data_IF_948399773493
#
_entry.id   IF_948399773493
#
_cell.length_a   1.000
_cell.length_b   1.000
_cell.length_c   1.000
_cell.angle_alpha   90.00
_cell.angle_beta   90.00
_cell.angle_gamma   90.00
#
_symmetry.space_group_name_H-M   'P 1'
#
loop_
_entity.id
_entity.type
_entity.pdbx_description
1 polymer ?
#
# COMPACT_ATOMS: atom_id res chain seq x y z
N UNK A 1 2.67 17.75 0.40
CA UNK A 1 3.80 19.26 0.53
C UNK A 1 2.12 20.21 0.60
N UNK A 2 1.70 21.03 1.30
CA UNK A 2 0.83 21.86 1.29
C UNK A 2 -0.26 22.48 0.03
N UNK A 3 -0.95 21.58 -0.19
CA UNK A 3 -1.57 21.61 -1.74
C UNK A 3 -1.71 21.60 -2.99
N UNK A 4 -0.25 20.95 -2.71
CA UNK A 4 -0.03 20.25 -4.16
C UNK A 4 -0.63 18.45 -4.62
N UNK A 5 -1.30 17.88 -5.48
CA UNK A 5 -1.16 16.40 -5.83
C UNK A 5 -0.13 16.60 -6.06
N UNK A 6 0.27 14.82 -5.99
CA UNK A 6 1.78 14.09 -6.04
C UNK A 6 2.89 14.85 -7.20
N UNK A 7 1.67 14.77 -8.41
CA UNK A 7 1.73 14.80 -9.86
C UNK A 7 2.70 16.90 -10.10
N UNK A 8 1.92 17.11 -9.17
CA UNK A 8 2.32 19.37 -9.35
C UNK A 8 3.84 19.28 -8.56
N UNK A 9 3.59 18.69 -7.05
CA UNK A 9 4.71 18.29 -6.49
C UNK A 9 5.72 18.29 -7.27
N UNK A 10 6.03 16.74 -7.85
CA UNK A 10 7.11 16.25 -9.07
C UNK A 10 7.29 17.07 -9.87
N UNK A 11 6.26 17.42 -10.07
CA UNK A 11 6.30 18.21 -12.28
C UNK A 11 7.32 19.70 -11.36
N UNK A 12 7.39 20.09 -10.49
CA UNK A 12 8.09 21.24 -10.08
C UNK A 12 9.56 21.04 -9.56
N UNK A 13 9.52 19.58 -8.84
CA UNK A 13 10.62 19.37 -8.33
C UNK A 13 11.70 18.91 -9.76
N UNK A 14 11.41 18.23 -10.90
CA UNK A 14 11.33 18.09 -11.96
C UNK A 14 11.88 18.72 -13.13
N UNK A 15 10.55 19.99 -12.70
CA UNK A 15 11.41 21.21 -13.74
C UNK A 15 12.93 21.89 -13.23
N UNK A 16 13.20 22.12 -11.83
CA UNK A 16 14.38 22.78 -11.07
C UNK A 16 15.45 21.65 -11.67
N UNK A 17 15.69 20.39 -11.68
CA UNK A 17 16.49 19.30 -12.28
C UNK A 17 16.76 19.52 -13.62
N UNK A 18 15.48 19.61 -14.54
CA UNK A 18 15.65 19.79 -16.06
C UNK A 18 16.49 20.89 -16.22
N UNK A 19 16.25 22.38 -15.81
CA UNK A 19 17.33 23.60 -15.51
C UNK A 19 18.36 23.63 -15.48
N UNK A 20 19.12 22.62 -14.91
CA UNK A 20 20.30 22.45 -14.49
C UNK A 20 20.78 21.04 -15.73
N UNK A 21 19.82 20.85 -16.64
CA UNK A 21 20.60 19.66 -17.34
C UNK A 21 20.51 18.16 -17.16
N UNK A 22 19.67 17.83 -16.24
CA UNK A 22 19.06 16.29 -15.77
C UNK A 22 17.90 16.17 -16.71
N UNK A 23 18.06 14.78 -17.27
CA UNK A 23 17.00 13.93 -17.99
C UNK A 23 15.78 13.88 -16.71
N UNK A 24 14.72 13.85 -17.00
CA UNK A 24 13.67 13.57 -15.93
C UNK A 24 12.61 12.69 -15.99
N UNK A 25 12.59 11.30 -15.41
CA UNK A 25 10.89 11.26 -15.30
C UNK A 25 10.70 11.27 -14.45
N UNK A 26 9.36 11.77 -14.17
CA UNK A 26 8.48 11.87 -13.47
C UNK A 26 7.93 11.15 -12.76
N UNK A 27 7.43 9.72 -11.93
CA UNK A 27 6.52 9.60 -11.44
C UNK A 27 5.47 9.97 -10.47
N UNK A 28 4.42 10.13 -10.55
CA UNK A 28 3.31 10.33 -9.20
C UNK A 28 3.45 8.95 -8.46
N UNK A 29 3.75 9.00 -6.73
CA UNK A 29 3.56 8.12 -6.26
C UNK A 29 2.60 8.84 -4.95
N UNK A 30 1.53 7.80 -4.50
CA UNK A 30 0.58 8.28 -3.17
C UNK A 30 0.16 6.77 -2.49
N UNK A 31 -0.15 7.47 -1.01
CA UNK A 31 -1.11 6.80 -0.43
C UNK A 31 -2.27 6.58 -0.86
N UNK A 32 -3.31 5.71 -0.40
CA UNK A 32 -4.54 5.73 -1.27
C UNK A 32 -5.27 6.42 -0.37
N UNK A 33 -6.52 7.18 -1.60
CA UNK A 33 -7.18 8.25 -1.14
C UNK A 33 -7.43 9.02 -2.53
N UNK A 34 -7.69 10.25 -2.78
CA UNK A 34 -8.24 10.67 -3.86
C UNK A 34 -6.68 11.11 -4.46
N UNK A 35 -6.11 11.12 -3.84
CA UNK A 35 -4.25 11.79 -4.27
C UNK A 35 -3.74 10.80 -5.19
N UNK A 36 -3.92 9.03 -4.82
CA UNK A 36 -3.70 7.93 -5.46
C UNK A 36 -4.98 7.46 -7.14
N UNK A 37 -6.30 8.19 -7.00
CA UNK A 37 -6.92 8.24 -7.92
C UNK A 37 -6.18 9.17 -8.87
N UNK A 38 -5.66 10.25 -9.02
CA UNK A 38 -5.56 11.04 -9.64
C UNK A 38 -4.06 10.73 -9.94
N UNK A 39 -3.10 10.17 -9.10
CA UNK A 39 -2.00 9.74 -9.72
C UNK A 39 -2.08 8.94 -10.62
N UNK A 40 -2.86 7.55 -10.66
CA UNK A 40 -3.47 6.59 -11.55
C UNK A 40 -3.39 6.84 -13.02
N UNK A 41 -4.84 8.10 -12.71
CA UNK A 41 -5.25 8.63 -14.02
C UNK A 41 -4.10 9.42 -14.83
N UNK A 42 -3.03 9.68 -14.23
CA UNK A 42 -2.18 10.56 -14.85
C UNK A 42 -1.06 9.21 -15.66
N UNK A 43 -0.86 8.19 -14.83
CA UNK A 43 0.05 7.37 -15.22
C UNK A 43 -0.35 6.05 -16.55
N UNK A 44 -1.48 5.75 -16.14
CA UNK A 44 -1.96 4.88 -16.72
C UNK A 44 -3.34 5.38 -18.06
N UNK A 45 -3.22 4.85 -19.48
CA UNK A 45 -4.53 4.59 -20.40
C UNK A 45 -6.17 3.61 -19.32
N UNK A 46 -6.69 3.45 -19.93
CA UNK A 46 -7.26 2.48 -19.56
C UNK A 46 -6.95 1.42 -19.46
N UNK A 47 -6.82 1.13 -18.34
CA UNK A 47 -6.45 -0.32 -17.46
C UNK A 47 -7.86 -1.13 -16.81
N UNK A 48 -7.86 -2.47 -17.50
CA UNK A 48 -8.72 -3.56 -16.99
C UNK A 48 -8.69 -3.90 -15.14
N UNK A 49 -7.78 -3.81 -14.84
CA UNK A 49 -7.04 -4.00 -13.54
C UNK A 49 -8.27 -3.49 -12.26
N UNK A 50 -8.86 -4.59 -11.69
CA UNK A 50 -10.10 -3.90 -10.56
C UNK A 50 -9.15 -3.23 -9.07
N UNK A 51 -9.07 -2.30 -8.73
CA UNK A 51 -8.40 -1.78 -7.61
C UNK A 51 -9.71 -1.55 -6.33
N UNK A 52 -9.55 -2.30 -5.24
CA UNK A 52 -10.47 -2.16 -3.82
C UNK A 52 -9.83 -1.82 -3.06
N UNK A 53 -10.20 -0.23 -2.40
CA UNK A 53 -9.32 -0.16 -1.45
C UNK A 53 -9.61 -0.56 -0.03
N UNK A 54 -9.21 -1.58 1.13
CA UNK A 54 -8.68 -2.08 2.18
C UNK A 54 -8.84 -1.08 3.46
N UNK A 55 -9.62 0.17 3.59
CA UNK A 55 -9.38 1.02 4.61
C UNK A 55 -9.89 0.74 5.42
N UNK A 56 -11.25 -0.48 5.90
CA UNK A 56 -11.31 -0.44 6.86
C UNK A 56 -12.11 0.74 8.07
N UNK A 57 -12.26 1.66 7.66
CA UNK A 57 -12.53 2.87 8.26
C UNK A 57 -13.88 3.35 7.85
N UNK A 58 -14.20 2.93 6.69
CA UNK A 58 -15.67 2.29 6.02
C UNK A 58 -15.62 1.26 7.05
N UNK A 59 -16.45 1.20 8.18
CA UNK A 59 -17.46 0.07 8.50
C UNK A 59 -18.45 -0.28 7.23
N UNK A 60 -17.82 0.14 6.03
CA UNK A 60 -18.38 -0.36 4.69
C UNK A 60 -17.63 -1.11 3.62
N UNK A 61 -16.12 -1.25 3.70
CA UNK A 61 -15.68 -1.48 2.85
C UNK A 61 -14.96 -2.92 2.94
N UNK A 62 -15.11 -3.64 4.18
CA UNK A 62 -15.24 -5.31 4.06
C UNK A 62 -16.33 -5.67 3.54
N UNK A 63 -17.12 -5.29 3.96
CA UNK A 63 -19.17 -5.57 4.12
C UNK A 63 -18.84 -4.45 2.44
N UNK A 64 -17.95 -3.81 1.75
CA UNK A 64 -18.52 -3.49 0.28
C UNK A 64 -18.20 -4.87 -0.53
N UNK A 65 -16.86 -5.51 -0.23
CA UNK A 65 -16.26 -6.99 -0.86
C UNK A 65 -17.72 -7.68 -0.62
N UNK A 66 -18.47 -8.10 0.61
CA UNK A 66 -19.11 -8.76 1.05
C UNK A 66 -20.63 -8.39 0.59
N UNK A 67 -20.77 -7.11 0.36
CA UNK A 67 -22.24 -6.64 -0.37
C UNK A 67 -22.12 -6.20 -1.54
N UNK A 68 -20.89 -6.21 -2.21
CA UNK A 68 -20.96 -6.19 -3.70
C UNK A 68 -21.33 -8.03 -4.78
N UNK A 69 -20.82 -8.66 -3.28
CA UNK A 69 -20.81 -10.18 -3.49
C UNK A 69 -22.00 -11.08 -3.14
N UNK A 70 -22.83 -10.22 -1.83
CA UNK A 70 -23.99 -10.98 -1.59
C UNK A 70 -25.66 -9.58 -1.91
N UNK A 71 -24.99 -8.47 -2.89
CA UNK A 71 -26.42 -7.57 -3.09
C UNK A 71 -26.81 -7.00 -1.70
N UNK A 72 -26.22 -7.00 -0.76
CA UNK A 72 -26.55 -5.89 0.60
C UNK A 72 -26.55 -6.56 1.63
N UNK A 73 -24.99 -6.64 2.28
CA UNK A 73 -25.23 -6.75 3.69
C UNK A 73 -24.00 -6.45 4.35
N UNK A 74 -23.64 -6.81 6.31
CA UNK A 74 -23.21 -6.04 7.07
C UNK A 74 -21.39 -5.58 7.17
N UNK A 75 -21.14 -4.91 7.92
CA UNK A 75 -20.29 -3.76 8.21
C UNK A 75 -18.47 -3.45 8.88
N UNK A 76 -18.59 -4.87 8.81
CA UNK A 76 -17.13 -5.40 9.06
C UNK A 76 -16.63 -7.33 8.96
N UNK A 77 -15.88 -7.83 8.98
CA UNK A 77 -15.59 -9.34 8.76
C UNK A 77 -15.31 -9.49 10.63
N UNK A 78 -14.79 -9.12 11.29
CA UNK A 78 -14.71 -8.90 12.48
C UNK A 78 -15.64 -8.80 13.21
N UNK A 79 -16.88 -8.02 13.28
CA UNK A 79 -17.99 -8.23 13.59
C UNK A 79 -19.12 -9.38 12.76
N UNK A 80 -18.97 -9.63 11.28
CA UNK A 80 -19.91 -10.63 11.40
C UNK A 80 -18.93 -12.20 11.86
N UNK A 81 -18.10 -12.19 12.59
CA UNK A 81 -17.16 -13.45 13.33
C UNK A 81 -17.87 -13.04 14.75
N UNK A 82 -17.82 -11.86 15.21
CA UNK A 82 -17.92 -11.61 16.51
C UNK A 82 -19.21 -11.98 17.22
N UNK A 83 -20.32 -11.69 16.58
CA UNK A 83 -21.67 -11.73 17.19
C UNK A 83 -22.35 -13.53 16.63
N UNK A 84 -21.47 -14.30 16.50
CA UNK A 84 -21.85 -15.54 16.72
C UNK A 84 -22.61 -16.48 15.25
N UNK A 85 -21.59 -16.38 13.88
CA UNK A 85 -21.98 -17.80 13.46
C UNK A 85 -21.23 -17.53 12.50
N UNK A 86 -19.73 -18.51 12.59
CA UNK A 86 -18.70 -18.97 11.88
C UNK A 86 -19.85 -19.82 10.67
N UNK A 87 -20.90 -20.17 10.46
CA UNK A 87 -21.88 -20.95 9.52
C UNK A 87 -22.71 -20.35 8.42
N UNK A 88 -22.49 -18.67 8.52
CA UNK A 88 -23.70 -18.60 7.21
C UNK A 88 -23.02 -17.47 6.76
N UNK A 89 -22.49 -16.92 6.45
CA UNK A 89 -21.99 -16.05 5.57
C UNK A 89 -20.99 -16.91 4.37
N UNK A 90 -19.89 -17.87 4.82
CA UNK A 90 -19.79 -18.44 3.55
C UNK A 90 -20.06 -19.36 2.46
N UNK A 91 -21.12 -19.75 3.10
CA UNK A 91 -22.20 -20.38 2.27
C UNK A 91 -22.41 -19.59 1.58
N UNK A 92 -22.86 -18.49 1.79
CA UNK A 92 -23.20 -17.24 0.51
C UNK A 92 -22.10 -17.26 -0.39
N UNK A 93 -21.00 -17.06 -0.01
CA UNK A 93 -19.67 -16.47 -0.87
C UNK A 93 -19.16 -17.56 -1.79
N UNK A 94 -19.84 -17.60 -3.19
CA UNK A 94 -19.50 -18.18 -4.31
C UNK A 94 -18.51 -18.15 -5.14
N UNK A 95 -17.17 -18.14 -4.14
CA UNK A 95 -15.50 -17.49 -4.44
C UNK A 95 -15.71 -17.97 -5.86
N UNK A 96 -15.75 -18.82 -6.68
CA UNK A 96 -15.75 -19.21 -8.19
C UNK A 96 -16.26 -18.49 -8.80
N UNK A 97 -17.50 -18.28 -8.70
CA UNK A 97 -18.49 -17.59 -9.22
C UNK A 97 -18.56 -15.75 -9.44
N UNK A 98 -17.48 -15.51 -8.42
CA UNK A 98 -16.70 -14.31 -8.25
C UNK A 98 -15.48 -14.16 -8.93
N UNK A 99 -14.80 -15.31 -8.75
CA UNK A 99 -14.04 -14.87 -9.83
C UNK A 99 -14.12 -15.03 -11.36
N UNK A 100 -14.98 -15.80 -11.83
CA UNK A 100 -15.93 -16.05 -13.34
C UNK A 100 -16.16 -14.49 -13.61
N UNK A 101 -16.95 -13.78 -12.69
CA UNK A 101 -17.48 -12.42 -13.14
C UNK A 101 -16.29 -11.63 -13.38
N UNK A 102 -15.15 -11.93 -12.33
CA UNK A 102 -13.58 -10.47 -12.64
C UNK A 102 -12.98 -11.00 -13.52
N UNK A 103 -13.55 -12.04 -14.74
CA UNK A 103 -12.74 -12.50 -15.98
C UNK A 103 -11.40 -12.19 -15.85
N UNK A 104 -10.96 -12.41 -16.65
CA UNK A 104 -9.02 -12.10 -16.64
C UNK A 104 -8.52 -10.45 -15.97
N UNK A 105 -9.40 -9.80 -15.09
CA UNK A 105 -9.49 -8.47 -15.06
C UNK A 105 -8.19 -8.84 -13.42
N UNK A 106 -6.92 -8.40 -13.69
CA UNK A 106 -6.59 -8.69 -12.02
C UNK A 106 -6.92 -7.92 -11.14
N UNK A 107 -7.39 -8.23 -9.85
CA UNK A 107 -7.80 -7.90 -8.89
C UNK A 107 -6.48 -7.36 -7.81
N UNK A 108 -6.30 -6.24 -7.38
CA UNK A 108 -5.60 -5.67 -6.17
C UNK A 108 -6.33 -4.84 -4.99
N UNK A 109 -6.24 -5.90 -3.97
CA UNK A 109 -6.51 -4.75 -2.69
C UNK A 109 -5.88 -3.57 -2.26
N UNK A 110 -5.93 -2.45 -2.47
CA UNK A 110 -5.24 -1.38 -2.05
C UNK A 110 -5.25 -1.53 -0.40
N UNK A 111 -4.12 -1.60 0.14
CA UNK A 111 -4.48 -1.53 1.62
C UNK A 111 -3.24 -0.20 2.46
N UNK A 112 -3.86 -0.29 3.31
CA UNK A 112 -2.92 1.41 4.44
C UNK A 112 -1.14 0.45 4.67
N UNK A 113 -0.31 1.68 5.10
CA UNK A 113 0.71 1.09 4.37
C UNK A 113 1.32 0.62 6.26
N UNK A 114 1.99 0.22 6.22
CA UNK A 114 2.05 -1.19 7.44
C UNK A 114 1.02 -2.16 7.29
N UNK A 115 -0.22 -2.53 6.44
CA UNK A 115 -0.92 -3.69 6.75
C UNK A 115 -0.44 -4.28 5.39
N UNK A 116 0.76 -3.80 4.23
CA UNK A 116 0.80 -5.00 3.20
C UNK A 116 1.49 -6.84 4.00
N UNK A 117 2.12 -6.21 5.05
CA UNK A 117 2.62 -7.58 5.64
C UNK A 117 1.80 -8.08 6.96
N UNK A 118 0.61 -7.78 7.38
CA UNK A 118 -0.49 -8.17 7.96
C UNK A 118 -0.74 -9.24 8.15
N UNK A 119 -0.58 -10.50 8.88
CA UNK A 119 -1.20 -12.36 8.25
C UNK A 119 -2.61 -11.74 9.10
N UNK A 120 -3.12 -12.48 8.73
CA UNK A 120 -4.85 -12.65 9.27
C UNK A 120 -4.82 -13.39 10.57
N UNK A 121 -3.95 -15.04 10.74
CA UNK A 121 -4.07 -15.52 12.31
C UNK A 121 -2.67 -15.81 12.12
N UNK A 122 -2.44 -16.42 13.52
CA UNK A 122 -1.51 -16.76 14.25
C UNK A 122 -0.95 -15.63 15.50
N UNK A 123 0.52 -15.96 15.78
CA UNK A 123 0.96 -14.44 16.65
C UNK A 123 0.81 -13.32 16.38
N UNK A 124 1.21 -13.35 15.22
CA UNK A 124 1.79 -12.07 14.96
C UNK A 124 0.37 -11.34 13.76
N UNK A 125 -0.87 -11.96 13.76
CA UNK A 125 -2.43 -12.19 13.13
C UNK A 125 -2.98 -11.09 13.95
N UNK A 126 -4.19 -11.09 13.27
CA UNK A 126 -5.11 -9.94 13.56
C UNK A 126 -5.37 -9.94 15.16
N UNK A 127 -6.26 -11.14 15.73
CA UNK A 127 -6.24 -11.62 16.83
C UNK A 127 -4.75 -11.16 17.95
N UNK A 128 -3.96 -11.78 17.32
CA UNK A 128 -2.32 -11.48 17.79
C UNK A 128 -2.33 -10.27 18.66
N UNK A 129 -2.56 -9.24 17.69
CA UNK A 129 -2.10 -8.14 18.10
C UNK A 129 -3.04 -7.07 18.73
N UNK A 130 -4.48 -7.69 19.37
CA UNK A 130 -5.57 -7.35 20.11
C UNK A 130 -4.95 -7.43 21.64
N UNK A 131 -3.98 -6.09 21.68
CA UNK A 131 -3.32 -6.36 23.15
C UNK A 131 -4.51 -5.69 24.22
N UNK A 132 -5.25 -5.09 23.72
CA UNK A 132 -6.74 -4.62 24.56
C UNK A 132 -7.89 -5.81 24.96
N UNK A 133 -7.28 -7.46 24.40
CA UNK A 133 -8.32 -8.11 24.60
C UNK A 133 -7.28 -9.00 25.68
N UNK A 134 -8.05 -9.93 26.51
CA UNK A 134 -7.15 -11.32 27.14
C UNK A 134 -6.53 -12.61 26.31
N UNK A 135 -6.08 -12.88 26.59
CA UNK A 135 -5.38 -14.35 26.50
C UNK A 135 -6.21 -14.84 25.69
N UNK A 136 -7.04 -15.18 26.32
CA UNK A 136 -8.35 -16.46 25.53
C UNK A 136 -8.98 -16.10 24.50
N UNK A 137 -9.74 -14.32 24.37
CA UNK A 137 -10.06 -14.24 23.98
C UNK A 137 -9.68 -14.32 22.56
N UNK A 138 -8.68 -13.70 22.74
CA UNK A 138 -7.39 -13.58 21.58
C UNK A 138 -7.40 -14.91 20.65
N UNK A 139 -7.04 -15.97 21.52
CA UNK A 139 -7.07 -17.14 21.03
C UNK A 139 -8.31 -17.66 20.43
N UNK A 140 -9.08 -17.77 21.35
CA UNK A 140 -10.58 -17.97 20.80
C UNK A 140 -10.77 -16.97 18.75
N UNK A 141 -10.59 -16.03 18.91
CA UNK A 141 -10.87 -14.94 17.95
C UNK A 141 -9.49 -15.42 16.86
N UNK A 142 -8.48 -15.99 16.91
CA UNK A 142 -7.59 -16.92 16.49
C UNK A 142 -7.98 -17.91 15.78
N UNK A 143 -8.81 -18.86 16.32
CA UNK A 143 -9.16 -20.07 15.77
C UNK A 143 -10.71 -19.66 14.89
N UNK A 144 -11.07 -18.60 15.04
CA UNK A 144 -12.39 -18.25 14.03
C UNK A 144 -11.68 -17.80 12.83
N UNK A 145 -10.47 -17.09 12.46
CA UNK A 145 -10.27 -16.54 11.75
C UNK A 145 -9.42 -18.01 10.96
N UNK A 146 -8.61 -18.84 11.53
CA UNK A 146 -8.14 -19.95 10.85
C UNK A 146 -9.47 -20.89 10.03
N UNK A 147 -10.43 -20.87 11.15
CA UNK A 147 -11.83 -21.53 10.34
C UNK A 147 -12.22 -21.03 9.18
N UNK A 148 -12.02 -19.53 9.25
CA UNK A 148 -12.73 -18.85 8.12
C UNK A 148 -11.74 -18.96 6.86
N UNK A 149 -10.66 -18.82 7.10
CA UNK A 149 -9.16 -18.69 6.09
C UNK A 149 -9.41 -20.05 5.31
N UNK A 150 -9.93 -21.37 6.25
CA UNK A 150 -9.91 -22.73 5.48
C UNK A 150 -11.28 -23.07 4.92
N UNK A 151 -12.25 -22.28 5.28
CA UNK A 151 -13.41 -21.89 4.42
C UNK A 151 -13.31 -21.31 2.88
N UNK A 152 -12.74 -20.38 3.12
CA UNK A 152 -12.26 -19.37 2.12
C UNK A 152 -11.08 -20.10 0.74
N UNK A 153 -10.42 -20.95 1.28
CA UNK A 153 -9.49 -22.02 0.76
C UNK A 153 -10.14 -22.74 -0.15
N UNK A 154 -11.22 -23.70 0.89
CA UNK A 154 -11.62 -25.09 0.27
C UNK A 154 -13.10 -24.46 -0.77
N UNK A 155 -13.61 -23.11 -0.37
CA UNK A 155 -14.63 -22.45 -1.64
C UNK A 155 -13.83 -22.13 -3.14
N UNK A 156 -11.94 -22.31 -3.07
CA UNK A 156 -11.66 -21.76 -4.48
C UNK A 156 -11.39 -22.59 -5.33
N UNK A 157 -11.24 -22.57 -6.52
CA UNK A 157 -10.97 -24.21 -7.39
C UNK A 157 -9.58 -23.85 -8.45
N UNK A 158 -9.27 -22.15 -7.67
CA UNK A 158 -7.79 -21.94 -8.60
C UNK A 158 -6.29 -22.18 -7.76
N UNK A 159 -5.90 -23.16 -9.17
CA UNK A 159 -4.52 -23.92 -8.30
C UNK A 159 -3.60 -22.67 -7.62
N UNK A 160 -3.36 -21.58 -8.50
CA UNK A 160 -2.54 -20.64 -8.03
C UNK A 160 -2.72 -20.26 -6.79
N UNK A 161 -4.12 -20.25 -6.29
CA UNK A 161 -4.31 -19.55 -5.03
C UNK A 161 -3.72 -20.28 -3.65
N UNK A 162 -3.67 -19.47 -2.72
CA UNK A 162 -3.16 -20.58 -1.43
C UNK A 162 -3.77 -21.85 -1.43
N UNK A 163 -2.66 -22.86 -1.41
CA UNK A 163 -2.83 -24.45 -1.22
C UNK A 163 -3.63 -24.69 0.15
N UNK A 164 -3.73 -24.32 1.20
CA UNK A 164 -4.58 -24.69 2.00
C UNK A 164 -5.45 -22.96 3.08
N UNK A 165 -5.87 -23.18 4.23
CA UNK A 165 -6.42 -22.11 4.93
C UNK A 165 -5.27 -21.47 5.58
N UNK A 166 -4.13 -22.62 6.12
CA UNK A 166 -3.19 -22.49 7.09
C UNK A 166 -2.35 -21.16 5.76
N UNK A 167 -2.43 -21.95 4.76
CA UNK A 167 -1.35 -20.70 3.85
C UNK A 167 -2.02 -19.73 3.69
N UNK A 168 -3.21 -19.19 3.37
CA UNK A 168 -3.71 -18.14 3.39
C UNK A 168 -4.15 -17.49 4.48
N UNK A 169 -3.96 -17.39 5.54
CA UNK A 169 -4.16 -17.17 7.17
C UNK A 169 -2.19 -16.60 6.68
N UNK A 170 -1.34 -16.93 6.67
CA UNK A 170 -0.31 -16.99 6.92
C UNK A 170 0.53 -15.70 5.69
N UNK A 171 -0.27 -15.72 4.67
CA UNK A 171 0.13 -14.98 3.67
C UNK A 171 0.03 -13.52 3.66
N UNK A 172 1.80 -12.76 3.83
CA UNK A 172 1.42 -11.10 3.71
C UNK A 172 0.40 -10.32 3.22
N UNK A 173 -0.36 -9.68 3.89
CA UNK A 173 -1.39 -9.09 3.48
C UNK A 173 -2.87 -9.45 3.65
N UNK A 174 -2.92 -10.61 4.07
CA UNK A 174 -4.11 -11.09 4.28
C UNK A 174 -4.81 -10.96 5.57
N UNK A 175 -4.09 -10.02 6.38
CA UNK A 175 -4.79 -9.59 7.65
C UNK A 175 -5.28 -8.21 7.63
N UNK A 176 -4.81 -6.99 6.01
CA UNK A 176 -4.90 -5.87 5.47
C UNK A 176 -6.84 -6.05 5.71
N UNK A 177 -7.02 -4.47 6.07
CA UNK A 177 -8.44 -4.26 6.16
C UNK A 177 -9.02 -5.08 7.49
N UNK A 178 -8.37 -6.03 8.16
CA UNK A 178 -9.13 -6.47 9.55
C UNK A 178 -9.42 -7.87 8.71
N UNK A 179 -8.97 -8.45 8.07
CA UNK A 179 -9.23 -9.94 7.04
C UNK A 179 -9.62 -9.63 5.25
N UNK A 180 -9.95 -8.66 5.29
CA UNK A 180 -10.33 -8.78 3.55
C UNK A 180 -9.03 -8.90 2.56
N UNK A 181 -7.78 -8.58 3.22
CA UNK A 181 -7.18 -9.01 2.55
C UNK A 181 -6.94 -10.47 1.95
N UNK A 182 -6.95 -11.46 2.38
CA UNK A 182 -7.52 -12.69 2.60
C UNK A 182 -8.48 -13.01 1.96
N UNK A 183 -9.83 -12.45 1.59
CA UNK A 183 -10.60 -12.47 0.52
C UNK A 183 -9.82 -12.11 -0.68
N UNK A 184 -9.50 -10.84 -0.77
CA UNK A 184 -8.68 -10.28 -2.27
C UNK A 184 -7.60 -12.20 -2.56
N UNK A 185 -6.66 -12.44 -1.40
CA UNK A 185 -5.93 -13.63 -1.75
C UNK A 185 -7.17 -14.30 -2.24
N UNK A 186 -7.91 -15.23 -1.76
CA UNK A 186 -9.03 -16.17 -2.31
C UNK A 186 -9.51 -16.17 -3.68
N UNK A 187 -9.75 -14.81 -4.10
CA UNK A 187 -9.79 -14.91 -5.60
C UNK A 187 -8.75 -14.35 -5.89
N UNK A 188 -7.45 -14.88 -5.99
CA UNK A 188 -6.50 -14.70 -6.64
C UNK A 188 -5.79 -13.35 -6.99
N UNK A 189 -6.26 -12.24 -6.40
CA UNK A 189 -5.51 -11.18 -5.82
C UNK A 189 -4.85 -11.15 -5.89
N UNK A 190 -4.02 -9.82 -5.26
CA UNK A 190 -3.03 -9.15 -4.71
C UNK A 190 -3.14 -7.84 -3.83
N UNK A 191 -2.49 -8.44 -2.39
CA UNK A 191 -2.87 -7.26 -1.25
C UNK A 191 -1.83 -6.05 -1.75
N UNK A 192 -1.34 -4.76 -1.64
CA UNK A 192 -0.49 -3.55 -2.21
C UNK A 192 -0.90 -2.32 -1.79
N UNK A 193 -0.07 -1.81 -1.42
CA UNK A 193 -0.21 -0.44 -0.56
C UNK A 193 -0.26 0.25 -2.09
N UNK A 194 -0.84 1.66 -1.46
CA UNK A 194 -0.80 2.79 -2.95
C UNK A 194 0.12 3.04 -3.69
N UNK A 195 1.32 3.22 -3.15
CA UNK A 195 2.71 3.17 -3.68
C UNK A 195 3.52 1.93 -4.26
N UNK A 196 2.79 1.09 -4.29
CA UNK A 196 3.71 -0.20 -4.60
C UNK A 196 2.40 -0.59 -5.83
N UNK A 197 1.30 0.02 -6.14
CA UNK A 197 0.30 0.01 -7.05
C UNK A 197 0.51 0.64 -8.13
N UNK A 198 0.87 2.23 -7.59
CA UNK A 198 1.49 2.96 -8.41
C UNK A 198 2.63 2.45 -9.40
N UNK A 199 3.57 2.28 -8.56
CA UNK A 199 5.13 1.91 -8.63
C UNK A 199 4.66 0.69 -10.00
N UNK A 200 4.12 -0.23 -9.63
CA UNK A 200 4.21 -1.26 -10.50
C UNK A 200 3.42 -0.72 -12.02
N UNK A 201 2.03 -0.01 -11.57
CA UNK A 201 1.97 0.63 -13.07
C UNK A 201 2.70 1.55 -13.63
N UNK A 202 3.78 2.52 -13.07
CA UNK A 202 4.72 2.80 -13.82
C UNK A 202 5.77 2.65 -14.17
N UNK A 203 6.37 1.01 -13.90
CA UNK A 203 7.27 0.49 -14.24
C UNK A 203 8.42 1.21 -13.38
N UNK A 204 8.30 1.93 -11.62
CA UNK A 204 8.96 2.43 -11.13
C UNK A 204 10.44 1.75 -11.36
N UNK A 205 10.63 0.84 -11.19
CA UNK A 205 11.70 -0.34 -10.56
C UNK A 205 12.85 -0.06 -12.06
N UNK A 206 12.14 0.16 -13.41
CA UNK A 206 12.79 -0.02 -14.29
C UNK A 206 13.26 1.81 -14.44
N UNK A 207 12.76 2.60 -13.82
CA UNK A 207 13.15 4.03 -14.07
C UNK A 207 14.22 4.09 -12.98
N UNK A 208 13.71 3.55 -11.83
CA UNK A 208 15.32 3.93 -10.65
C UNK A 208 16.29 3.22 -11.48
N UNK A 209 16.34 1.76 -11.72
CA UNK A 209 17.41 1.10 -11.94
C UNK A 209 18.20 2.12 -13.34
N UNK A 210 17.42 2.81 -14.08
CA UNK A 210 18.61 3.57 -15.06
C UNK A 210 18.33 4.88 -14.64
N UNK A 211 18.14 5.11 -13.58
CA UNK A 211 18.53 6.61 -12.99
C UNK A 211 19.63 6.40 -12.46
N UNK A 212 20.46 8.10 -12.56
CA UNK A 212 21.71 8.16 -11.65
C UNK A 212 21.31 8.56 -10.36
N UNK A 213 20.18 9.26 -10.01
CA UNK A 213 19.39 10.08 -8.37
C UNK A 213 18.38 10.15 -8.41
N UNK A 214 17.92 9.40 -7.19
CA UNK A 214 16.14 9.39 -7.13
C UNK A 214 16.17 10.46 -6.59
N UNK A 215 15.16 11.26 -6.67
CA UNK A 215 14.28 12.70 -6.01
C UNK A 215 13.01 12.41 -5.63
N UNK A 216 12.81 12.55 -4.40
CA UNK A 216 11.56 13.04 -3.88
C UNK A 216 10.87 13.34 -2.73
N UNK A 217 9.90 13.53 -2.38
CA UNK A 217 9.25 14.97 -1.69
C UNK A 217 8.60 14.19 -0.63
N UNK A 218 8.37 15.39 0.29
CA UNK A 218 7.32 14.96 1.94
C UNK A 218 7.19 16.06 2.23
N UNK A 219 5.97 16.40 2.86
CA UNK A 219 5.87 17.51 4.39
C UNK A 219 6.94 17.70 5.43
N UNK A 220 7.39 16.32 6.11
CA UNK A 220 8.19 16.45 7.36
C UNK A 220 8.89 15.06 7.31
N UNK A 221 10.30 15.10 7.54
CA UNK A 221 11.03 14.28 7.38
C UNK A 221 11.56 14.19 9.04
N UNK A 222 11.20 13.25 9.36
CA UNK A 222 11.46 12.99 11.18
C UNK A 222 12.15 11.43 11.55
N UNK A 223 12.16 11.40 12.85
CA UNK A 223 12.36 9.79 12.75
C UNK A 223 10.98 8.79 13.37
N UNK A 224 10.26 9.34 13.32
CA UNK A 224 8.86 8.93 13.96
C UNK A 224 8.45 8.37 12.24
N UNK A 225 8.45 9.10 11.27
CA UNK A 225 8.23 8.45 10.11
C UNK A 225 8.75 8.66 9.04
N UNK A 226 9.89 9.12 8.86
CA UNK A 226 11.17 8.81 7.71
C UNK A 226 10.36 9.50 6.17
N UNK A 227 10.01 10.87 6.58
CA UNK A 227 9.09 10.98 5.03
C UNK A 227 7.84 10.28 4.60
N UNK A 228 7.11 9.43 5.60
CA UNK A 228 6.17 8.64 4.99
C UNK A 228 6.26 7.02 4.69
N UNK A 229 5.45 6.57 3.97
CA UNK A 229 4.83 5.64 3.30
C UNK A 229 5.83 5.56 1.68
N UNK A 230 5.53 6.84 1.09
CA UNK A 230 5.88 6.96 -0.18
C UNK A 230 7.32 7.16 0.00
N UNK A 231 7.71 8.43 0.80
CA UNK A 231 9.60 8.22 0.89
C UNK A 231 9.82 6.69 1.46
N UNK A 232 9.62 5.94 2.42
CA UNK A 232 10.00 4.93 2.45
C UNK A 232 9.98 3.55 1.21
N UNK A 233 8.83 3.79 0.84
CA UNK A 233 8.94 2.58 -0.74
C UNK A 233 9.77 3.13 -1.76
N UNK A 234 10.17 4.37 -2.29
CA UNK A 234 10.80 4.93 -3.02
C UNK A 234 12.66 4.65 -2.26
N UNK A 235 13.34 4.89 -1.65
CA UNK A 235 13.93 4.48 -0.79
C UNK A 235 14.44 3.37 -0.77
N UNK A 236 13.38 2.00 -0.75
CA UNK A 236 13.90 0.74 -0.80
C UNK A 236 14.02 0.20 -1.83
N UNK A 237 13.33 0.81 -2.83
CA UNK A 237 13.04 0.66 -4.49
C UNK A 237 14.54 1.39 -4.87
N UNK A 238 14.88 2.30 -4.66
CA UNK A 238 15.99 2.94 -4.97
C UNK A 238 17.63 2.06 -3.94
N UNK A 239 17.35 1.42 -2.82
CA UNK A 239 18.41 0.83 -2.25
C UNK A 239 18.38 -0.65 -3.16
N UNK A 240 17.78 -1.35 -3.52
CA UNK A 240 17.63 -2.18 -3.97
C UNK A 240 18.37 -2.10 -5.93
N UNK A 241 18.13 -1.13 -6.14
CA UNK A 241 18.76 -0.64 -7.54
C UNK A 241 20.39 -0.23 -7.05
N UNK A 242 20.63 0.47 -6.11
CA UNK A 242 22.01 0.84 -5.45
C UNK A 242 22.25 2.40 -5.91
N UNK A 243 20.71 2.84 -6.17
CA UNK A 243 20.68 4.45 -6.28
C UNK A 243 20.78 5.16 -5.49
N UNK A 244 21.42 6.69 -5.06
CA UNK A 244 21.49 7.82 -4.05
C UNK A 244 19.99 8.11 -4.04
N UNK A 245 19.34 8.08 -2.89
CA UNK A 245 18.12 9.21 -3.00
C UNK A 245 18.32 10.23 -2.35
N UNK A 246 17.60 11.51 -2.73
CA UNK A 246 17.56 12.45 -1.92
C UNK A 246 15.86 13.00 -1.69
N UNK A 247 15.78 13.62 -0.59
CA UNK A 247 14.54 13.84 0.17
C UNK A 247 14.12 15.66 0.06
N UNK A 248 12.91 16.37 -0.97
CA UNK A 248 12.77 17.43 -0.53
C UNK A 248 11.34 17.75 -0.04
N UNK A 249 11.77 18.53 1.58
CA UNK A 249 11.18 18.43 2.84
C UNK A 249 10.33 20.05 3.31
N UNK A 250 9.59 19.83 3.66
CA UNK A 250 9.46 21.43 4.25
C UNK A 250 9.99 21.55 5.43
N UNK A 251 10.05 20.57 6.33
CA UNK A 251 10.86 20.16 7.54
C UNK A 251 11.91 19.14 7.31
N UNK A 252 12.78 19.19 8.26
CA UNK A 252 13.83 18.08 8.66
C UNK A 252 14.06 17.72 9.66
N UNK A 253 13.80 17.17 10.47
CA UNK A 253 14.21 16.82 12.35
C UNK A 253 15.06 15.55 12.34
N UNK A 254 16.13 15.72 11.07
CA UNK A 254 16.87 14.24 11.17
C UNK A 254 18.39 15.22 11.09
N UNK A 255 19.34 14.56 11.46
CA UNK A 255 20.83 14.98 11.30
C UNK A 255 21.16 13.27 10.01
N UNK A 256 22.42 14.29 9.24
CA UNK A 256 22.46 13.37 8.62
C UNK A 256 23.18 12.19 8.96
N UNK A 257 23.68 11.50 9.45
CA UNK A 257 23.72 10.33 9.95
C UNK A 257 22.34 9.10 9.93
N UNK A 258 21.29 9.78 10.67
CA UNK A 258 19.94 9.30 10.29
C UNK A 258 19.40 9.15 8.87
N UNK A 259 20.03 10.32 8.50
CA UNK A 259 19.36 10.31 6.96
C UNK A 259 20.02 9.15 6.05
N UNK A 260 21.41 8.47 5.98
CA UNK A 260 22.42 7.73 5.43
C UNK A 260 21.79 6.28 6.20
N UNK A 261 21.77 5.91 7.71
CA UNK A 261 21.09 4.95 7.61
C UNK A 261 20.07 4.33 7.18
N UNK A 262 18.68 5.65 7.03
CA UNK A 262 17.86 5.00 6.06
C UNK A 262 18.14 5.23 4.92
N UNK A 263 19.03 4.88 4.21
CA UNK A 263 19.10 4.99 2.72
C UNK A 263 18.67 6.55 2.11
N UNK A 264 18.80 7.27 2.77
CA UNK A 264 18.78 8.71 2.06
C UNK A 264 20.09 9.49 2.17
N UNK A 265 20.83 9.70 1.14
CA UNK A 265 22.02 10.43 1.20
C UNK A 265 21.76 11.80 1.19
N UNK A 266 20.94 12.79 1.48
CA UNK A 266 20.98 14.05 1.73
C UNK A 266 19.30 14.35 1.72
N UNK A 267 18.56 14.76 3.06
CA UNK A 267 17.54 15.75 2.46
C UNK A 267 17.84 17.06 2.92
N UNK A 268 17.01 18.17 1.93
CA UNK A 268 16.69 19.54 1.82
C UNK A 268 15.51 20.22 1.86
N UNK A 269 15.59 20.65 3.26
CA UNK A 269 14.24 21.66 3.95
C UNK A 269 14.02 22.86 3.08
N UNK A 270 13.15 22.82 2.33
CA UNK A 270 12.56 24.03 2.11
C UNK A 270 12.09 24.99 2.74
N UNK A 271 11.74 25.32 4.15
CA UNK A 271 10.97 25.77 4.95
C UNK A 271 9.99 25.66 4.66
N UNK A 272 9.54 27.25 4.28
CA UNK A 272 7.88 28.38 3.77
C UNK A 272 8.25 28.73 2.52
N UNK A 273 9.42 28.26 1.69
CA UNK A 273 10.19 28.74 0.71
C UNK A 273 9.12 28.30 -1.10
N UNK A 274 9.34 28.68 -1.87
CA UNK A 274 8.68 27.95 -3.21
C UNK A 274 9.50 27.16 -3.52
N UNK A 275 8.65 25.51 -3.29
CA UNK A 275 9.48 24.52 -3.77
C UNK A 275 10.60 23.97 -4.96
N UNK A 276 10.34 24.89 -5.95
CA UNK A 276 10.63 25.35 -6.93
C UNK A 276 12.19 25.80 -7.21
N UNK A 277 12.26 27.42 -6.60
CA UNK A 277 13.41 27.74 -6.32
C UNK A 277 14.41 26.77 -5.55
N UNK A 278 13.72 26.41 -4.42
CA UNK A 278 14.43 25.81 -2.95
C UNK A 278 15.18 24.75 -3.83
N UNK A 279 14.47 24.09 -4.63
CA UNK A 279 14.64 22.85 -5.58
C UNK A 279 15.73 23.02 -6.38
N UNK A 280 15.72 24.38 -7.34
CA UNK A 280 17.06 24.76 -8.17
C UNK A 280 18.00 24.84 -7.09
N UNK A 281 18.13 25.65 -6.10
CA UNK A 281 19.60 25.66 -5.40
C UNK A 281 19.65 24.78 -5.35
N UNK A 282 19.14 23.20 -4.82
CA UNK A 282 19.59 22.33 -4.34
C UNK A 282 20.27 20.99 -5.78
N UNK A 283 19.54 21.66 -6.53
CA UNK A 283 19.70 20.89 -7.69
C UNK A 283 21.23 21.54 -8.62
N UNK A 284 21.35 22.71 -8.51
CA UNK A 284 23.26 23.58 -8.60
C UNK A 284 24.53 23.23 -7.55
N UNK A 285 24.08 22.81 -6.66
CA UNK A 285 24.83 22.21 -5.92
C UNK A 285 25.17 21.05 -5.87
N UNK A 286 24.21 20.43 -6.36
CA UNK A 286 24.73 18.60 -6.38
C UNK A 286 25.56 18.29 -7.30
N UNK A 287 26.78 17.32 -7.29
CA UNK A 287 27.90 16.55 -7.76
C UNK A 287 27.72 15.42 -7.85
N UNK A 288 27.70 15.18 -9.26
CA UNK A 288 27.25 13.76 -9.57
C UNK A 288 28.74 12.93 -9.58
#
# INVERSE_FOLDING_TARGET
MAGFDAWRAGARVGRAWRTVGADVALVPLAEMGPGWQQAKENLAGPDNTLFIPLDGRDHDSGPMLLSFLSGGGPSTLVDAVGTGRAASGVDLLDIDRVRDHLAERPLIGLCRSGEQDTVLAGAQGLAGRRVDLPLRERLALDRMLRAWADLLAASSSDPSGPADGATLAATPGSGAGGGAGAVVQALGGRVLTGPQALGEIADLDRTIAAADLVVTCCEDFDVDAWGGPVVEYVVQRAAAAGRPVVVITATNHVNLTGQRRNGVEAVHAIGTGDITDACLTFAQSWFW
#
